data_IF_724823980618
#
_entry.id   IF_724823980618
#
_cell.length_a   1.000
_cell.length_b   1.000
_cell.length_c   1.000
_cell.angle_alpha   90.00
_cell.angle_beta   90.00
_cell.angle_gamma   90.00
#
_symmetry.space_group_name_H-M   'P 1'
#
loop_
_entity.id
_entity.type
_entity.pdbx_description
1 polymer ?
#
# COMPACT_ATOMS: atom_id res chain seq x y z
N UNK A 1 -35.89 55.14 -3.91
CA UNK A 1 -35.73 56.08 -5.23
C UNK A 1 -34.93 55.35 -5.73
N UNK A 2 -33.65 56.46 -5.83
CA UNK A 2 -32.65 56.38 -6.77
C UNK A 2 -31.54 55.51 -6.44
N UNK A 3 -31.12 55.89 -4.94
CA UNK A 3 -30.18 54.89 -4.25
C UNK A 3 -30.47 53.50 -4.49
N UNK A 4 -31.71 53.02 -4.24
CA UNK A 4 -31.78 51.67 -4.31
C UNK A 4 -31.72 50.99 -5.53
N UNK A 5 -31.72 51.83 -6.43
CA UNK A 5 -32.31 50.60 -7.95
C UNK A 5 -30.41 51.06 -8.07
N UNK A 6 -29.27 51.68 -7.61
CA UNK A 6 -28.50 51.51 -8.07
C UNK A 6 -27.46 50.44 -7.58
N UNK A 7 -28.00 50.30 -6.36
CA UNK A 7 -27.58 49.29 -5.30
C UNK A 7 -27.56 47.83 -5.52
N UNK A 8 -29.36 47.77 -6.18
CA UNK A 8 -29.66 46.59 -7.06
C UNK A 8 -28.92 46.10 -8.42
N UNK A 9 -28.49 47.42 -9.17
CA UNK A 9 -27.87 47.44 -10.14
C UNK A 9 -26.04 47.29 -10.02
N UNK A 10 -25.63 47.29 -8.84
CA UNK A 10 -24.49 47.04 -8.44
C UNK A 10 -24.20 45.51 -8.21
N UNK A 11 -25.23 44.87 -7.31
CA UNK A 11 -25.32 43.44 -6.67
C UNK A 11 -25.46 42.50 -8.34
N UNK A 12 -26.27 42.95 -8.98
CA UNK A 12 -26.68 42.35 -9.90
C UNK A 12 -24.92 41.95 -11.20
N UNK A 13 -24.50 42.88 -11.13
CA UNK A 13 -23.13 43.71 -11.52
C UNK A 13 -22.60 42.58 -10.90
N UNK A 14 -22.04 42.75 -9.87
CA UNK A 14 -21.08 41.96 -9.13
C UNK A 14 -21.34 40.19 -9.10
N UNK A 15 -22.74 39.71 -9.12
CA UNK A 15 -23.23 38.57 -9.37
C UNK A 15 -22.88 37.69 -10.51
N UNK A 16 -22.96 38.76 -11.74
CA UNK A 16 -22.43 38.32 -13.00
C UNK A 16 -21.11 38.66 -13.53
N UNK A 17 -20.01 38.89 -12.71
CA UNK A 17 -18.54 38.86 -12.49
C UNK A 17 -18.58 38.12 -11.85
N UNK A 18 -18.57 37.53 -11.19
CA UNK A 18 -18.83 36.08 -9.94
C UNK A 18 -18.86 34.98 -10.70
N UNK A 19 -19.78 34.82 -11.39
CA UNK A 19 -20.68 33.81 -12.04
C UNK A 19 -19.66 33.72 -13.59
N UNK A 20 -19.15 34.70 -14.16
CA UNK A 20 -18.17 34.29 -15.29
C UNK A 20 -17.01 34.16 -14.79
N UNK A 21 -16.21 34.83 -13.40
CA UNK A 21 -15.18 34.49 -12.45
C UNK A 21 -14.66 32.64 -12.16
N UNK A 22 -16.32 32.07 -12.04
CA UNK A 22 -16.63 30.70 -11.37
C UNK A 22 -16.62 29.71 -12.57
N UNK A 23 -16.85 30.47 -14.06
CA UNK A 23 -16.60 29.00 -14.94
C UNK A 23 -15.40 29.68 -15.57
N UNK A 24 -14.60 30.62 -15.17
CA UNK A 24 -13.05 30.26 -16.08
C UNK A 24 -12.22 29.80 -14.90
N UNK A 25 -12.95 29.85 -13.28
CA UNK A 25 -11.87 29.01 -12.68
C UNK A 25 -11.94 27.74 -12.31
N UNK A 26 -12.80 26.88 -12.97
CA UNK A 26 -13.00 25.63 -12.80
C UNK A 26 -11.86 25.28 -13.31
N UNK A 27 -11.63 25.70 -14.44
CA UNK A 27 -10.74 25.27 -15.76
C UNK A 27 -9.44 25.26 -15.63
N UNK A 28 -9.16 26.36 -14.76
CA UNK A 28 -7.51 26.60 -13.76
C UNK A 28 -7.52 26.21 -13.09
N UNK A 29 -8.41 25.37 -12.23
CA UNK A 29 -8.12 24.64 -10.92
C UNK A 29 -7.93 23.22 -11.31
N UNK A 30 -8.75 22.61 -12.31
CA UNK A 30 -8.27 21.73 -13.33
C UNK A 30 -6.86 21.75 -13.63
N UNK A 31 -6.35 22.48 -13.97
CA UNK A 31 -5.01 22.45 -14.60
C UNK A 31 -4.08 22.73 -13.44
N UNK A 32 -4.64 23.16 -12.54
CA UNK A 32 -3.28 23.67 -10.78
C UNK A 32 -3.01 22.26 -10.45
N UNK A 33 -4.36 21.43 -10.61
CA UNK A 33 -4.15 19.90 -10.15
C UNK A 33 -3.45 19.05 -10.84
N UNK A 34 -3.62 19.01 -12.05
CA UNK A 34 -2.69 18.03 -13.08
C UNK A 34 -1.29 18.61 -12.39
N UNK A 35 -0.90 19.84 -12.80
CA UNK A 35 0.40 20.35 -12.36
C UNK A 35 1.03 19.96 -11.26
N UNK A 36 -0.25 19.91 -9.73
CA UNK A 36 0.33 19.48 -8.90
C UNK A 36 0.44 17.54 -8.68
N UNK A 37 -0.14 17.07 -9.54
CA UNK A 37 -0.26 15.63 -9.44
C UNK A 37 1.00 15.35 -10.24
N UNK A 38 1.65 16.10 -11.48
CA UNK A 38 3.05 16.11 -11.99
C UNK A 38 4.23 16.30 -10.97
N UNK A 39 3.73 17.18 -9.92
CA UNK A 39 5.17 17.58 -9.09
C UNK A 39 5.44 16.16 -8.22
N UNK A 40 4.09 15.68 -7.01
CA UNK A 40 3.99 14.78 -6.60
C UNK A 40 4.69 13.46 -7.19
N UNK A 41 4.13 13.30 -8.97
CA UNK A 41 4.95 12.28 -9.27
C UNK A 41 6.63 12.55 -9.70
N UNK A 42 6.65 13.55 -9.87
CA UNK A 42 8.59 13.53 -9.49
C UNK A 42 9.58 13.67 -8.82
N UNK A 43 8.26 14.51 -7.68
CA UNK A 43 9.49 14.31 -5.98
C UNK A 43 7.56 14.01 -5.12
N UNK A 44 7.50 13.06 -4.40
CA UNK A 44 6.73 12.83 -3.19
C UNK A 44 7.00 13.44 -2.44
N UNK A 45 7.12 14.71 -2.03
CA UNK A 45 7.71 15.35 -0.55
C UNK A 45 6.29 15.50 0.14
N UNK A 46 6.37 15.78 1.54
CA UNK A 46 5.08 16.28 2.13
C UNK A 46 4.55 17.93 1.79
N UNK A 47 5.05 18.87 1.14
CA UNK A 47 5.18 20.18 0.66
C UNK A 47 4.09 19.85 -0.70
N UNK A 48 4.34 18.64 -1.91
CA UNK A 48 3.76 18.79 -2.82
C UNK A 48 2.22 17.84 -2.63
N UNK A 49 2.07 16.56 -1.48
CA UNK A 49 1.04 15.90 -1.39
C UNK A 49 0.22 17.59 -0.66
N UNK A 50 0.77 18.44 0.30
CA UNK A 50 0.06 19.38 0.43
C UNK A 50 -0.54 20.21 -0.54
N UNK A 51 0.27 20.41 -1.13
CA UNK A 51 -0.14 21.51 -2.78
C UNK A 51 -1.45 20.56 -3.39
N UNK A 52 -1.25 19.19 -3.72
CA UNK A 52 -2.19 18.56 -4.02
C UNK A 52 -3.59 18.46 -3.51
N UNK A 53 -3.53 18.33 -1.83
CA UNK A 53 -4.37 18.46 -1.73
C UNK A 53 -5.50 19.21 -1.41
N UNK A 54 -4.59 20.85 -1.39
CA UNK A 54 -5.62 22.07 -1.58
C UNK A 54 -5.76 21.94 -3.10
N UNK A 55 -5.44 21.89 -4.16
CA UNK A 55 -5.49 22.34 -5.39
C UNK A 55 -7.11 21.24 -5.80
N UNK A 56 -7.00 20.22 -5.02
CA UNK A 56 -8.24 19.38 -5.03
C UNK A 56 -9.42 19.50 -4.08
N UNK A 57 -9.17 20.41 -2.74
CA UNK A 57 -10.43 21.15 -2.28
C UNK A 57 -11.01 22.07 -2.96
N UNK A 58 -10.17 22.62 -3.39
CA UNK A 58 -10.87 24.33 -4.24
C UNK A 58 -11.20 24.08 -5.30
N UNK A 59 -11.10 22.39 -5.63
CA UNK A 59 -11.72 22.10 -7.31
C UNK A 59 -13.15 21.73 -6.84
N UNK A 60 -13.09 20.90 -5.43
CA UNK A 60 -14.66 20.72 -5.15
C UNK A 60 -15.52 21.15 -4.32
N UNK A 61 -15.10 22.30 -3.81
CA UNK A 61 -15.60 23.77 -3.57
C UNK A 61 -15.83 24.45 -4.39
N UNK A 62 -15.13 24.56 -5.53
CA UNK A 62 -15.61 25.21 -6.84
C UNK A 62 -17.21 25.00 -7.89
N UNK A 63 -16.43 23.55 -8.37
CA UNK A 63 -17.77 22.19 -8.83
C UNK A 63 -19.01 22.38 -7.72
N UNK A 64 -18.87 22.32 -6.39
CA UNK A 64 -20.03 22.40 -5.18
C UNK A 64 -20.94 23.66 -5.21
N UNK A 65 -20.25 24.29 -5.86
CA UNK A 65 -20.92 26.35 -5.42
C UNK A 65 -21.49 26.05 -7.25
N UNK A 66 -20.71 25.35 -8.57
CA UNK A 66 -21.39 25.67 -9.66
C UNK A 66 -22.84 24.79 -9.46
N UNK A 67 -22.94 23.81 -9.31
CA UNK A 67 -24.38 23.13 -8.78
C UNK A 67 -25.59 24.11 -7.84
N UNK A 68 -24.96 24.74 -7.20
CA UNK A 68 -25.84 25.80 -6.62
C UNK A 68 -26.43 26.49 -7.48
N UNK A 69 -26.36 26.59 -8.73
CA UNK A 69 -27.38 27.69 -9.84
C UNK A 69 -28.28 26.67 -10.33
N UNK A 70 -28.76 25.52 -9.97
CA UNK A 70 -29.62 24.53 -11.07
C UNK A 70 -31.00 24.62 -10.27
N UNK A 71 -31.85 25.41 -11.10
CA UNK A 71 -33.36 25.53 -10.48
C UNK A 71 -33.87 24.10 -11.42
N UNK A 72 -34.80 23.80 -10.37
CA UNK A 72 -35.99 23.01 -11.20
C UNK A 72 -37.53 23.79 -11.83
N UNK A 73 -37.64 23.18 -12.99
CA UNK A 73 -38.84 24.25 -13.31
C UNK A 73 -40.26 24.01 -12.57
N UNK A 74 -40.20 23.19 -12.45
CA UNK A 74 -41.86 22.29 -11.87
C UNK A 74 -41.16 20.98 -11.27
N UNK A 75 -42.58 20.66 -10.49
CA UNK A 75 -42.41 19.69 -9.75
C UNK A 75 -42.69 18.17 -10.03
N UNK A 76 -42.40 18.14 -11.57
CA UNK A 76 -42.30 16.52 -12.45
C UNK A 76 -40.78 16.86 -12.32
N UNK A 77 -40.05 18.07 -12.48
CA UNK A 77 -38.64 17.81 -12.83
C UNK A 77 -37.82 17.51 -11.35
N UNK A 78 -38.28 17.89 -10.12
CA UNK A 78 -37.93 17.41 -8.91
C UNK A 78 -38.18 16.20 -8.59
N UNK A 79 -39.33 15.40 -9.15
CA UNK A 79 -39.75 14.14 -8.80
C UNK A 79 -38.75 13.18 -9.80
N UNK A 80 -38.51 13.46 -10.70
CA UNK A 80 -37.67 12.70 -11.25
C UNK A 80 -36.06 13.29 -11.12
N UNK A 81 -35.79 14.18 -10.64
CA UNK A 81 -34.24 14.03 -9.95
C UNK A 81 -34.46 13.42 -8.82
N UNK A 82 -35.27 13.51 -7.95
CA UNK A 82 -35.44 12.48 -6.30
C UNK A 82 -35.31 10.94 -6.93
N UNK A 83 -36.30 10.78 -7.82
CA UNK A 83 -36.03 9.18 -8.10
C UNK A 83 -35.01 8.89 -8.75
N UNK A 84 -34.17 9.75 -9.67
CA UNK A 84 -33.08 9.11 -9.98
C UNK A 84 -31.61 8.98 -9.11
N UNK A 85 -31.88 9.80 -7.74
CA UNK A 85 -30.88 10.08 -6.63
C UNK A 85 -32.03 8.69 -5.47
N UNK A 86 -32.77 7.90 -6.36
CA UNK A 86 -33.49 6.86 -5.23
C UNK A 86 -34.53 6.86 -3.88
N UNK A 87 -34.64 8.40 -4.02
CA UNK A 87 -35.92 8.64 -2.98
C UNK A 87 -37.13 8.02 -3.42
N UNK A 88 -37.75 7.34 -2.03
CA UNK A 88 -39.55 7.01 -2.70
C UNK A 88 -40.12 8.60 -1.65
N UNK A 89 -41.00 9.08 -3.20
CA UNK A 89 -41.53 9.85 -3.50
C UNK A 89 -42.49 9.77 -4.53
N UNK A 90 -43.64 10.89 -4.55
CA UNK A 90 -44.48 10.33 -5.65
C UNK A 90 -45.24 11.83 -5.72
N UNK A 91 -45.60 12.46 -6.99
CA UNK A 91 -45.92 13.72 -7.27
C UNK A 91 -47.30 14.34 -6.30
N UNK A 92 -47.73 13.71 -5.73
CA UNK A 92 -48.91 13.79 -5.03
C UNK A 92 -48.35 14.60 -3.34
N UNK A 93 -47.35 13.32 -2.88
CA UNK A 93 -46.66 13.44 -1.94
C UNK A 93 -46.11 14.97 -2.14
N UNK A 94 -45.11 14.64 -2.97
CA UNK A 94 -44.21 16.38 -2.99
C UNK A 94 -45.20 17.43 -3.33
N UNK A 95 -46.47 17.70 -3.41
CA UNK A 95 -47.36 18.46 -3.34
C UNK A 95 -48.09 18.83 -1.91
N UNK A 96 -48.48 17.37 -1.16
CA UNK A 96 -48.90 17.95 0.35
C UNK A 96 -47.30 18.34 0.92
N UNK A 97 -46.06 17.92 0.65
CA UNK A 97 -45.03 18.11 1.31
C UNK A 97 -44.40 19.84 1.21
N UNK A 98 -45.13 20.51 -0.16
CA UNK A 98 -45.11 21.76 -0.53
C UNK A 98 -46.17 22.70 0.14
N UNK A 99 -47.32 21.73 0.65
CA UNK A 99 -48.44 22.65 1.05
C UNK A 99 -48.07 22.47 2.78
N UNK A 100 -46.86 21.86 3.48
CA UNK A 100 -46.56 21.23 4.56
C UNK A 100 -45.63 22.17 4.94
N UNK A 101 -44.86 23.03 3.45
CA UNK A 101 -43.66 23.82 3.90
C UNK A 101 -42.36 22.89 3.96
N UNK A 102 -42.13 21.83 3.84
CA UNK A 102 -41.50 21.31 3.96
C UNK A 102 -40.31 21.16 2.58
N UNK A 103 -40.57 21.89 1.35
CA UNK A 103 -39.94 22.28 0.08
C UNK A 103 -40.41 23.59 -0.32
N UNK A 104 -39.59 24.50 -0.42
CA UNK A 104 -39.69 25.95 -0.60
C UNK A 104 -39.83 26.13 -1.86
N UNK A 105 -41.28 26.90 -2.89
CA UNK A 105 -41.07 27.16 -4.14
C UNK A 105 -40.56 28.97 -4.04
N UNK A 106 -40.16 28.71 -5.02
CA UNK A 106 -39.62 30.54 -5.21
C UNK A 106 -40.70 31.00 -5.70
N UNK A 107 -41.03 32.54 -6.09
CA UNK A 107 -42.02 33.50 -6.44
C UNK A 107 -42.43 33.20 -7.95
N UNK A 108 -41.32 32.46 -8.72
CA UNK A 108 -41.25 32.46 -10.46
C UNK A 108 -41.98 31.10 -10.19
N UNK A 109 -42.10 30.21 -9.37
CA UNK A 109 -42.52 28.86 -9.48
C UNK A 109 -41.71 27.46 -9.33
N UNK A 110 -40.32 28.42 -9.52
CA UNK A 110 -39.34 27.32 -9.82
C UNK A 110 -38.60 26.24 -8.04
N UNK A 111 -38.09 25.53 -8.42
CA UNK A 111 -37.56 24.99 -6.75
C UNK A 111 -35.91 25.25 -7.02
N UNK A 112 -34.88 25.75 -5.84
CA UNK A 112 -33.43 25.60 -5.61
C UNK A 112 -32.81 24.58 -5.85
N UNK A 113 -31.86 23.72 -6.65
CA UNK A 113 -31.11 22.65 -6.13
C UNK A 113 -31.02 22.50 -4.34
N UNK A 114 -30.41 23.75 -3.65
CA UNK A 114 -30.23 23.13 -2.65
C UNK A 114 -31.99 22.58 -1.27
N UNK A 115 -32.69 23.91 -2.25
CA UNK A 115 -33.70 23.30 -1.02
C UNK A 115 -34.52 21.50 -1.43
N UNK A 116 -34.40 21.52 -2.60
CA UNK A 116 -34.40 19.79 -3.01
C UNK A 116 -33.80 19.01 -2.73
N UNK A 117 -32.54 19.25 -2.65
CA UNK A 117 -31.37 18.13 -1.81
C UNK A 117 -31.61 18.37 -0.31
N UNK A 118 -32.14 19.49 0.37
CA UNK A 118 -32.71 19.62 1.60
C UNK A 118 -33.70 19.02 2.07
N UNK A 119 -34.66 18.78 0.86
CA UNK A 119 -35.91 17.97 0.94
C UNK A 119 -35.48 16.41 0.69
N UNK A 120 -35.16 16.16 0.04
CA UNK A 120 -34.39 14.91 -0.62
C UNK A 120 -33.63 14.22 1.17
N UNK A 121 -33.09 14.59 1.76
CA UNK A 121 -32.40 14.01 2.79
C UNK A 121 -33.35 13.53 3.56
N UNK A 122 -34.82 14.12 4.03
CA UNK A 122 -35.76 14.08 4.78
C UNK A 122 -36.48 13.08 4.12
N UNK A 123 -36.17 12.28 3.37
CA UNK A 123 -36.77 11.29 1.95
C UNK A 123 -36.38 9.78 2.45
N UNK A 124 -37.20 8.77 2.80
CA UNK A 124 -36.33 7.44 3.04
C UNK A 124 -35.90 7.52 1.21
N UNK A 125 -34.98 6.57 2.03
CA UNK A 125 -34.20 6.04 0.30
C UNK A 125 -34.87 4.62 -0.01
N UNK A 126 -35.36 4.48 -1.13
CA UNK A 126 -35.57 3.65 -1.70
C UNK A 126 -34.36 2.32 -2.01
N UNK A 127 -34.33 1.09 -1.47
CA UNK A 127 -33.54 0.21 -1.87
C UNK A 127 -33.33 0.31 -3.06
N UNK A 128 -32.18 -0.09 -3.81
CA UNK A 128 -32.69 -0.49 -5.14
C UNK A 128 -33.65 -2.01 -5.57
N UNK A 129 -33.97 -2.35 -6.34
CA UNK A 129 -34.52 -3.22 -6.76
C UNK A 129 -33.97 -4.84 -6.15
N UNK A 130 -33.59 -5.49 -5.13
CA UNK A 130 -33.08 -6.55 -4.99
C UNK A 130 -31.87 -7.26 -5.47
N UNK A 131 -32.22 -7.68 -6.60
CA UNK A 131 -31.40 -8.55 -7.66
C UNK A 131 -30.34 -7.17 -7.85
N UNK A 132 -30.48 -6.06 -8.37
CA UNK A 132 -29.42 -5.11 -8.63
C UNK A 132 -28.34 -4.67 -7.37
N UNK A 133 -29.03 -4.61 -5.88
CA UNK A 133 -28.10 -4.35 -4.88
C UNK A 133 -27.18 -5.78 -4.70
N UNK A 134 -27.58 -6.66 -4.43
CA UNK A 134 -27.22 -8.29 -4.39
C UNK A 134 -25.93 -8.42 -5.04
N UNK A 135 -26.06 -8.32 -6.65
CA UNK A 135 -25.55 -8.49 -7.53
C UNK A 135 -23.87 -7.69 -6.97
N UNK A 136 -24.69 -5.85 -6.80
CA UNK A 136 -23.48 -4.77 -6.55
C UNK A 136 -22.90 -5.05 -5.09
N UNK A 137 -23.73 -5.65 -4.27
CA UNK A 137 -22.86 -6.07 -2.36
C UNK A 137 -22.00 -7.45 -2.74
N UNK A 138 -22.51 -8.08 -3.50
CA UNK A 138 -21.76 -9.39 -4.03
C UNK A 138 -20.29 -9.13 -4.62
N UNK A 139 -20.53 -8.63 -5.73
CA UNK A 139 -18.96 -8.02 -6.39
C UNK A 139 -18.18 -7.36 -5.72
N UNK A 140 -18.94 -6.25 -4.85
CA UNK A 140 -17.90 -5.78 -3.77
C UNK A 140 -17.60 -6.42 -2.27
N UNK A 141 -18.03 -7.70 -2.10
CA UNK A 141 -17.60 -8.19 -1.36
C UNK A 141 -16.33 -9.40 -1.83
N UNK A 142 -16.34 -9.87 -2.92
CA UNK A 142 -15.32 -10.19 -3.75
C UNK A 142 -14.28 -9.71 -4.30
N UNK A 143 -14.70 -8.32 -4.52
CA UNK A 143 -13.79 -6.87 -4.44
C UNK A 143 -12.97 -6.75 -3.16
N UNK A 144 -13.29 -6.74 -2.34
CA UNK A 144 -12.83 -6.60 -0.80
C UNK A 144 -12.04 -8.08 -0.47
N UNK A 145 -12.72 -9.59 -0.94
CA UNK A 145 -12.13 -10.62 -0.20
C UNK A 145 -10.43 -10.73 -1.27
N UNK A 146 -10.63 -10.44 -2.39
CA UNK A 146 -9.74 -10.30 -3.16
C UNK A 146 -8.63 -9.37 -2.63
N UNK A 147 -8.81 -8.21 -2.49
CA UNK A 147 -8.01 -6.90 -2.11
C UNK A 147 -7.19 -7.77 -0.73
N UNK A 148 -8.32 -8.10 0.08
CA UNK A 148 -7.47 -8.89 1.52
C UNK A 148 -6.24 -9.96 0.92
N UNK A 149 -7.14 -10.69 0.17
CA UNK A 149 -5.94 -11.95 -0.24
C UNK A 149 -4.63 -11.32 -0.73
N UNK A 150 -4.79 -10.14 -1.55
CA UNK A 150 -3.75 -9.56 -2.00
C UNK A 150 -3.00 -8.79 -1.33
N UNK A 151 -3.50 -7.97 -0.23
CA UNK A 151 -3.40 -7.50 0.89
C UNK A 151 -2.54 -8.88 1.59
N UNK A 152 -2.63 -9.88 1.98
CA UNK A 152 -2.30 -10.76 2.91
C UNK A 152 -1.02 -11.13 2.39
N UNK A 153 -0.86 -11.58 0.89
CA UNK A 153 0.70 -11.83 0.03
C UNK A 153 1.37 -10.94 0.30
N UNK A 154 1.16 -9.85 0.09
CA UNK A 154 2.28 -8.99 0.23
C UNK A 154 2.75 -8.29 1.28
N UNK A 155 1.71 -8.71 2.49
CA UNK A 155 2.41 -8.77 3.97
C UNK A 155 3.62 -10.28 4.06
N UNK A 156 3.16 -10.81 3.22
CA UNK A 156 3.73 -12.02 3.79
C UNK A 156 5.36 -11.83 2.48
N UNK A 157 5.02 -11.46 1.61
CA UNK A 157 6.39 -11.28 1.07
C UNK A 157 7.27 -9.92 1.81
N UNK A 158 6.57 -8.75 2.38
CA UNK A 158 7.41 -7.88 3.13
C UNK A 158 7.97 -8.46 4.13
N UNK A 159 7.39 -9.27 4.65
CA UNK A 159 7.73 -10.26 5.87
C UNK A 159 8.97 -10.61 5.56
N UNK A 160 8.98 -11.48 4.75
CA UNK A 160 10.21 -12.53 3.98
C UNK A 160 10.96 -11.68 3.73
N UNK A 161 11.33 -10.23 3.16
CA UNK A 161 12.31 -9.41 2.30
C UNK A 161 12.78 -8.71 4.10
N UNK A 162 12.26 -8.84 4.79
CA UNK A 162 12.40 -8.48 6.11
C UNK A 162 13.27 -9.24 7.44
N UNK A 163 12.86 -10.58 6.95
CA UNK A 163 13.42 -11.46 6.99
C UNK A 163 15.11 -11.79 6.72
N UNK A 164 14.90 -11.62 5.18
CA UNK A 164 16.45 -11.39 4.69
C UNK A 164 17.25 -10.49 4.67
N UNK A 165 16.58 -8.93 4.78
CA UNK A 165 17.23 -8.15 5.24
C UNK A 165 18.00 -7.77 6.93
N UNK A 166 17.48 -8.59 8.07
CA UNK A 166 17.63 -8.54 9.12
C UNK A 166 18.70 -10.18 8.88
N UNK A 167 19.35 -10.74 8.02
CA UNK A 167 20.27 -10.90 8.06
C UNK A 167 19.95 -12.77 8.20
N UNK A 168 19.03 -13.34 8.18
CA UNK A 168 18.19 -14.74 8.67
C UNK A 168 18.37 -15.56 7.44
N UNK A 169 18.29 -14.94 6.29
CA UNK A 169 18.34 -15.61 4.99
C UNK A 169 19.25 -14.90 4.23
N UNK A 170 20.05 -15.96 3.12
CA UNK A 170 21.07 -15.53 1.97
C UNK A 170 20.71 -16.74 1.11
N UNK A 171 20.84 -15.93 0.12
CA UNK A 171 20.41 -17.04 -1.67
C UNK A 171 21.54 -18.12 -1.22
N UNK A 172 20.88 -18.96 -2.14
CA UNK A 172 21.49 -20.23 -1.92
C UNK A 172 23.23 -20.31 -2.83
N UNK A 173 23.20 -19.06 -3.93
CA UNK A 173 24.07 -18.99 -4.74
C UNK A 173 25.52 -18.19 -3.85
N UNK A 174 25.11 -17.16 -3.31
CA UNK A 174 26.25 -16.68 -2.13
C UNK A 174 26.37 -17.71 -1.44
N UNK A 175 25.47 -18.04 -0.78
CA UNK A 175 26.32 -20.02 0.21
C UNK A 175 27.13 -20.92 -0.43
N UNK A 176 26.72 -20.90 -1.74
CA UNK A 176 27.70 -21.53 -2.31
C UNK A 176 29.04 -21.20 -2.93
N UNK A 177 29.21 -19.67 -3.05
CA UNK A 177 30.21 -18.95 -3.27
C UNK A 177 31.06 -18.51 -2.07
N UNK A 178 30.33 -18.64 -1.04
CA UNK A 178 31.48 -18.51 -0.18
C UNK A 178 32.09 -19.52 0.15
N UNK A 179 31.17 -21.15 0.37
CA UNK A 179 31.83 -21.92 0.72
C UNK A 179 33.15 -22.48 -0.26
N UNK A 180 32.65 -22.16 -1.58
CA UNK A 180 33.66 -22.54 -2.66
C UNK A 180 34.83 -21.23 -2.35
N UNK A 181 34.95 -20.48 -1.89
CA UNK A 181 35.88 -19.48 -1.17
C UNK A 181 36.68 -20.20 -0.53
N UNK A 182 36.23 -20.29 0.95
CA UNK A 182 36.49 -21.10 1.98
C UNK A 182 37.14 -22.31 1.37
N UNK A 183 36.46 -23.35 0.89
CA UNK A 183 37.52 -24.60 -0.01
C UNK A 183 38.50 -24.22 -0.74
N UNK A 184 38.42 -23.26 -1.77
CA UNK A 184 39.77 -22.68 -2.63
C UNK A 184 41.02 -22.44 -1.23
N UNK A 185 40.46 -21.83 -0.40
CA UNK A 185 41.54 -21.05 0.81
C UNK A 185 42.09 -22.28 1.88
N UNK A 186 41.12 -23.35 1.82
CA UNK A 186 41.48 -24.56 3.03
C UNK A 186 42.04 -25.61 1.76
N UNK A 187 41.92 -25.51 0.55
CA UNK A 187 43.02 -26.11 -0.36
C UNK A 187 44.10 -25.81 -0.57
N UNK A 188 44.59 -24.41 -0.57
CA UNK A 188 46.08 -23.48 -0.68
C UNK A 188 46.28 -23.98 0.53
N UNK A 189 45.92 -23.96 1.99
CA UNK A 189 46.58 -23.88 3.33
C UNK A 189 46.89 -25.62 3.44
N UNK A 190 46.06 -26.94 3.36
CA UNK A 190 46.53 -28.39 3.18
C UNK A 190 47.18 -28.67 2.19
N UNK A 191 47.61 -27.81 0.79
CA UNK A 191 48.97 -27.92 -0.08
C UNK A 191 49.87 -27.29 0.68
N UNK A 192 50.28 -26.45 1.34
CA UNK A 192 51.28 -25.39 1.63
C UNK A 192 51.68 -26.57 3.04
N UNK A 193 51.13 -27.10 3.82
CA UNK A 193 51.16 -27.24 5.07
C UNK A 193 51.92 -29.40 4.85
N UNK A 194 51.00 -29.98 3.57
CA UNK A 194 51.70 -31.39 3.12
C UNK A 194 52.92 -31.10 2.38
N UNK A 195 53.40 -29.88 1.91
CA UNK A 195 54.73 -29.85 0.99
C UNK A 195 55.75 -29.77 2.07
N UNK A 196 55.10 -28.83 3.05
CA UNK A 196 55.86 -28.48 4.18
C UNK A 196 56.64 -29.82 4.98
N UNK A 197 55.66 -30.85 5.25
CA UNK A 197 55.82 -31.82 6.44
C UNK A 197 56.23 -33.24 5.46
N UNK A 198 56.57 -33.01 3.97
CA UNK A 198 55.88 -34.55 2.94
C UNK A 198 57.62 -34.97 3.05
N UNK A 199 58.57 -33.89 3.30
CA UNK A 199 59.99 -34.64 3.48
C UNK A 199 60.14 -35.78 5.13
N UNK A 200 59.41 -35.41 5.83
CA UNK A 200 59.56 -35.54 7.12
C UNK A 200 59.19 -36.82 7.42
N UNK A 201 57.45 -36.89 6.89
CA UNK A 201 56.57 -38.04 6.64
C UNK A 201 57.36 -39.16 5.95
N UNK A 202 57.88 -38.82 4.78
CA UNK A 202 58.71 -39.73 4.07
C UNK A 202 60.11 -40.40 5.01
N UNK A 203 60.51 -39.59 5.28
CA UNK A 203 61.69 -39.90 6.66
C UNK A 203 60.97 -41.11 7.58
N UNK A 204 60.02 -40.45 8.00
CA UNK A 204 59.41 -41.48 9.43
C UNK A 204 58.92 -42.59 8.91
N UNK A 205 58.52 -43.04 7.18
CA UNK A 205 58.85 -44.76 6.85
C UNK A 205 59.41 -45.04 6.16
N UNK A 206 60.96 -44.71 5.94
CA UNK A 206 62.28 -44.72 6.15
C UNK A 206 62.05 -44.86 4.42
N UNK A 207 61.23 -43.86 4.01
CA UNK A 207 61.42 -43.75 2.27
C UNK A 207 62.48 -43.07 1.92
N UNK A 208 62.38 -42.42 -0.14
CA UNK A 208 63.44 -41.87 -0.58
C UNK A 208 62.91 -40.23 -0.28
N UNK A 209 63.36 -39.74 0.66
CA UNK A 209 63.70 -38.17 0.95
C UNK A 209 63.47 -37.62 -0.48
N UNK A 210 64.51 -37.87 -1.68
CA UNK A 210 64.53 -37.39 -3.17
C UNK A 210 63.47 -37.28 -3.77
N UNK A 211 62.14 -38.41 -3.42
CA UNK A 211 61.26 -38.27 -4.15
C UNK A 211 59.88 -37.30 -3.37
N UNK A 212 60.43 -36.29 -2.02
CA UNK A 212 59.39 -35.76 -1.61
C UNK A 212 58.44 -34.86 -2.56
N UNK A 213 58.99 -33.92 -3.62
CA UNK A 213 58.20 -33.50 -4.43
C UNK A 213 57.37 -33.84 -5.57
N UNK A 214 57.96 -35.78 -5.73
CA UNK A 214 56.73 -36.44 -6.54
C UNK A 214 55.58 -36.70 -5.77
N UNK A 215 55.77 -36.95 -4.52
CA UNK A 215 54.61 -37.46 -3.25
C UNK A 215 53.64 -36.20 -2.92
N UNK A 216 53.92 -34.83 -2.97
CA UNK A 216 53.52 -33.66 -2.86
C UNK A 216 52.90 -33.80 -4.32
N UNK A 217 53.45 -33.66 -5.36
CA UNK A 217 52.62 -33.57 -6.76
C UNK A 217 51.36 -34.36 -7.13
N UNK A 218 51.77 -36.07 -6.63
CA UNK A 218 50.62 -36.79 -6.06
C UNK A 218 49.63 -36.35 -5.47
N UNK A 219 49.65 -36.27 -4.44
CA UNK A 219 49.07 -35.52 -3.20
C UNK A 219 48.00 -34.53 -4.00
N UNK A 220 48.11 -33.55 -4.44
CA UNK A 220 47.86 -32.07 -4.95
C UNK A 220 47.35 -32.55 -6.10
N UNK A 221 46.94 -33.46 -6.96
CA UNK A 221 46.30 -34.38 -7.73
C UNK A 221 45.16 -34.99 -6.94
N UNK A 222 45.13 -35.94 -6.32
CA UNK A 222 44.80 -36.48 -5.61
C UNK A 222 43.32 -35.42 -4.70
N UNK A 223 44.05 -34.21 -3.91
CA UNK A 223 43.27 -33.44 -3.72
C UNK A 223 42.80 -32.53 -4.73
N UNK A 224 43.10 -31.96 -5.45
CA UNK A 224 42.12 -31.61 -6.73
C UNK A 224 40.72 -33.00 -7.49
N UNK A 225 40.88 -34.20 -6.73
CA UNK A 225 40.17 -34.69 -7.55
C UNK A 225 39.12 -34.67 -6.22
N UNK A 226 39.17 -34.39 -5.01
CA UNK A 226 38.46 -34.65 -3.72
C UNK A 226 38.18 -33.47 -3.16
N UNK A 227 38.37 -32.07 -4.12
CA UNK A 227 37.54 -30.72 -3.68
C UNK A 227 36.59 -30.90 -5.24
N UNK A 228 37.01 -31.64 -6.52
CA UNK A 228 36.31 -31.48 -7.38
C UNK A 228 34.86 -32.01 -7.17
N UNK A 229 34.62 -32.94 -6.46
CA UNK A 229 33.69 -33.77 -5.82
C UNK A 229 32.66 -32.97 -4.57
N UNK A 230 33.40 -32.34 -3.70
CA UNK A 230 33.22 -31.92 -2.81
C UNK A 230 32.35 -30.58 -3.26
N UNK A 231 32.56 -30.03 -4.22
CA UNK A 231 32.13 -28.64 -4.86
C UNK A 231 30.82 -28.68 -5.76
N UNK A 232 30.55 -30.48 -6.20
CA UNK A 232 29.40 -30.82 -6.58
C UNK A 232 27.80 -30.42 -5.84
N UNK A 233 27.07 -29.33 -6.57
CA UNK A 233 26.15 -29.25 -6.17
C UNK A 233 25.16 -30.24 -5.02
N UNK A 234 25.03 -29.94 -3.61
CA UNK A 234 23.97 -30.84 -2.79
C UNK A 234 22.60 -30.62 -2.84
N UNK A 235 22.55 -31.62 -3.56
CA UNK A 235 20.45 -31.43 -3.25
C UNK A 235 19.88 -31.60 -1.80
N UNK A 236 20.00 -30.49 -1.51
CA UNK A 236 19.18 -29.75 -0.38
C UNK A 236 17.45 -30.16 -0.65
N UNK A 237 16.90 -31.71 0.04
CA UNK A 237 15.47 -32.14 0.68
C UNK A 237 14.88 -31.17 0.95
N UNK A 238 14.07 -30.28 1.45
CA UNK A 238 13.67 -29.32 2.10
C UNK A 238 12.38 -30.21 2.19
N UNK A 239 12.28 -30.69 3.64
CA UNK A 239 11.47 -31.61 4.03
C UNK A 239 10.94 -30.35 5.50
N UNK A 240 9.85 -29.99 4.69
CA UNK A 240 8.64 -28.97 5.18
C UNK A 240 8.09 -29.46 6.27
N UNK A 241 8.58 -29.32 7.42
CA UNK A 241 8.33 -29.85 8.83
C UNK A 241 6.89 -29.05 9.59
N UNK A 242 5.52 -28.88 9.41
CA UNK A 242 4.68 -28.08 9.30
C UNK A 242 4.89 -27.96 11.01
N UNK A 243 5.41 -27.14 11.03
CA UNK A 243 5.57 -26.06 12.56
C UNK A 243 3.86 -26.10 13.17
N UNK A 244 3.48 -27.30 13.40
CA UNK A 244 1.65 -27.06 14.22
C UNK A 244 2.41 -26.19 15.31
N UNK A 245 1.02 -25.46 15.15
CA UNK A 245 0.85 -23.99 16.23
C UNK A 245 2.13 -22.94 16.11
N UNK A 246 1.62 -22.27 15.34
CA UNK A 246 2.19 -20.60 15.39
C UNK A 246 0.58 -19.95 15.75
N UNK A 247 -0.01 -20.03 16.52
CA UNK A 247 -1.18 -19.28 16.75
C UNK A 247 -0.85 -17.48 16.77
N UNK A 248 -1.98 -17.12 15.46
CA UNK A 248 -1.43 -15.39 15.04
C UNK A 248 -1.77 -14.79 16.46
N UNK A 249 -1.12 -14.12 17.11
CA UNK A 249 -1.40 -13.60 18.60
C UNK A 249 -0.44 -13.17 19.79
N UNK A 250 0.26 -13.56 20.31
CA UNK A 250 1.58 -13.72 21.33
C UNK A 250 2.67 -13.04 20.45
N UNK A 251 3.13 -11.56 21.03
CA UNK A 251 4.70 -11.49 21.14
C UNK A 251 5.14 -12.38 21.58
N UNK A 252 6.39 -12.27 21.35
CA UNK A 252 7.29 -13.17 21.59
C UNK A 252 8.19 -12.45 23.45
N UNK A 253 8.13 -13.01 24.32
CA UNK A 253 8.69 -12.42 25.32
C UNK A 253 9.76 -12.90 25.13
N UNK A 254 10.81 -12.04 25.17
CA UNK A 254 12.49 -12.58 25.22
C UNK A 254 12.66 -12.78 26.71
N UNK A 255 13.10 -14.16 27.09
CA UNK A 255 13.41 -13.90 28.49
C UNK A 255 14.90 -13.24 28.46
N UNK A 256 15.03 -11.78 29.21
CA UNK A 256 15.61 -11.26 29.34
C UNK A 256 16.50 -12.01 30.51
N UNK A 257 18.02 -12.34 30.15
CA UNK A 257 18.04 -13.27 31.28
C UNK A 257 19.37 -12.54 32.05
N UNK A 258 19.08 -10.75 32.75
CA UNK A 258 19.65 -10.65 33.61
C UNK A 258 20.29 -11.64 34.77
N UNK A 259 21.50 -11.59 34.97
CA UNK A 259 22.17 -12.55 36.34
C UNK A 259 21.25 -12.08 37.41
N UNK A 260 20.77 -12.10 37.91
CA UNK A 260 20.26 -11.37 39.72
C UNK A 260 21.55 -12.45 40.76
N UNK A 261 22.40 -11.35 41.11
CA UNK A 261 23.70 -11.38 42.21
C UNK A 261 23.21 -12.06 43.45
N UNK A 262 23.26 -13.28 43.57
CA UNK A 262 22.97 -13.77 44.97
C UNK A 262 24.68 -13.73 46.30
N UNK A 263 24.10 -12.65 46.47
CA UNK A 263 25.48 -12.54 47.60
C UNK A 263 24.27 -12.07 49.00
N UNK A 264 24.64 -13.84 50.00
CA UNK A 264 24.82 -13.31 51.78
C UNK A 264 24.23 -14.72 52.31
N UNK A 265 24.86 -15.32 52.43
CA UNK A 265 25.34 -15.64 53.98
C UNK A 265 24.48 -16.23 54.82
N UNK A 266 24.42 -17.27 55.51
CA UNK A 266 24.38 -17.84 57.09
C UNK A 266 24.90 -19.29 57.06
N UNK A 267 25.99 -19.41 57.72
CA UNK A 267 25.74 -19.80 59.27
C UNK A 267 25.68 -21.22 59.42
N UNK A 268 26.97 -22.45 59.52
CA UNK A 268 27.22 -23.51 60.69
C UNK A 268 28.50 -23.84 60.57
#
# INVERSE_FOLDING_TARGET
>A
GEKERNMADTDQNLDSLLERSSGTDVPLLLKAKEDAKRRVKDDPSATNLAALGRATQMLRDAMSNQNGNQSFNGVKDVLAYLQAQGRKTSQSQIYKDLKRGYLRRQADGSFRQRDVDMYASTLQAYALPEKEGDAMSELARQDMEEKVAKTREQRLAIAFDRKVKEGKYIPREDVALELASRATTLGVGLRSVFRLHAPDYIRMVDGDVARAEELAAEFEKNLDAALNEYSRPMEFKVEYVPTENSEPGRPSETPDSEPDDEDGDSGQ
#
